data_IF_053896222081
#
_entry.id   IF_053896222081
#
_cell.length_a   1.000
_cell.length_b   1.000
_cell.length_c   1.000
_cell.angle_alpha   90.00
_cell.angle_beta   90.00
_cell.angle_gamma   90.00
#
_symmetry.space_group_name_H-M   'P 1'
#
loop_
_entity.id
_entity.type
_entity.pdbx_description
1 polymer ?
#
# COMPACT_ATOMS: atom_id res chain seq x y z
N UNK A 1 -11.23 -9.95 18.14
CA UNK A 1 -10.95 -8.58 17.26
C UNK A 1 -10.16 -8.37 16.79
N UNK A 2 -10.93 -8.43 15.15
CA UNK A 2 -9.61 -8.26 13.95
C UNK A 2 -8.99 -9.81 13.82
N UNK A 3 -9.77 -10.52 13.95
CA UNK A 3 -9.20 -11.87 13.28
C UNK A 3 -9.54 -12.20 12.15
N UNK A 4 -8.15 -12.81 11.23
CA UNK A 4 -8.18 -13.28 10.30
C UNK A 4 -7.54 -14.83 9.97
N UNK A 5 -7.79 -15.36 11.08
CA UNK A 5 -7.65 -16.94 10.37
C UNK A 5 -8.19 -17.36 8.95
N UNK A 6 -7.27 -18.04 8.55
CA UNK A 6 -7.30 -18.32 7.00
C UNK A 6 -7.93 -17.55 6.45
N UNK A 7 -7.92 -16.20 6.20
CA UNK A 7 -7.65 -15.56 5.05
C UNK A 7 -6.60 -15.71 4.18
N UNK A 8 -5.74 -15.43 3.33
CA UNK A 8 -5.02 -15.06 2.41
C UNK A 8 -5.42 -13.62 2.16
N UNK A 9 -4.26 -13.13 2.25
CA UNK A 9 -3.58 -11.77 1.98
C UNK A 9 -2.56 -11.18 1.38
N UNK A 10 -2.96 -10.84 -0.20
CA UNK A 10 -2.04 -10.32 -0.86
C UNK A 10 -1.53 -9.02 -0.67
N UNK A 11 -0.27 -8.38 -0.13
CA UNK A 11 0.23 -7.52 -0.07
C UNK A 11 1.83 -6.74 -1.66
N UNK A 12 1.07 -5.67 -1.81
CA UNK A 12 2.35 -5.62 -2.99
C UNK A 12 3.14 -4.54 -2.30
N UNK A 13 4.69 -4.85 -2.77
CA UNK A 13 5.95 -3.95 -1.90
C UNK A 13 6.15 -3.94 -0.43
N UNK A 14 5.26 -5.91 -0.18
CA UNK A 14 5.94 -5.85 1.55
C UNK A 14 7.08 -6.41 1.82
N UNK A 15 7.99 -6.12 1.18
CA UNK A 15 9.81 -6.13 1.31
C UNK A 15 10.15 -5.18 1.98
N UNK A 16 9.39 -4.31 2.45
CA UNK A 16 9.93 -2.74 3.29
C UNK A 16 9.01 -2.02 4.19
N UNK A 17 9.48 -1.15 4.51
CA UNK A 17 8.37 0.06 5.17
C UNK A 17 7.23 -0.05 5.59
N UNK A 18 6.46 0.45 4.88
CA UNK A 18 4.94 0.25 5.17
C UNK A 18 4.72 -0.87 4.78
N UNK A 19 4.94 -1.69 3.79
CA UNK A 19 4.24 -2.97 3.12
C UNK A 19 4.50 -4.08 3.99
N UNK A 20 5.98 -4.08 4.63
CA UNK A 20 6.59 -5.08 5.76
C UNK A 20 5.55 -4.64 6.73
N UNK A 21 5.22 -3.60 7.32
CA UNK A 21 4.27 -3.67 8.71
C UNK A 21 3.10 -3.97 8.16
N UNK A 22 2.30 -3.81 7.11
CA UNK A 22 1.30 -4.68 7.02
C UNK A 22 0.86 -5.70 6.98
N UNK A 23 2.23 -6.43 5.87
CA UNK A 23 2.38 -8.04 6.31
C UNK A 23 2.58 -8.36 7.32
N UNK A 24 3.59 -7.96 8.15
CA UNK A 24 3.51 -8.58 9.57
C UNK A 24 2.33 -8.34 10.35
N UNK A 25 1.62 -7.26 10.42
CA UNK A 25 0.53 -7.19 11.21
C UNK A 25 -0.91 -7.85 11.38
N UNK A 26 -0.87 -8.37 9.59
CA UNK A 26 -1.89 -9.19 8.97
C UNK A 26 -1.70 -10.45 9.38
N UNK A 27 -0.66 -11.26 9.52
CA UNK A 27 -0.29 -11.99 9.81
C UNK A 27 -0.04 -12.79 11.29
N UNK A 28 0.48 -11.32 12.24
CA UNK A 28 0.00 -11.10 13.95
C UNK A 28 -1.56 -11.72 14.00
N UNK A 29 -2.46 -11.34 12.97
CA UNK A 29 -4.00 -11.63 13.21
C UNK A 29 -4.20 -13.02 12.30
N UNK A 30 -3.20 -14.21 12.19
CA UNK A 30 -3.89 -15.17 11.92
C UNK A 30 -3.89 -15.42 10.10
N UNK A 31 -3.76 -14.23 9.27
CA UNK A 31 -3.65 -14.19 8.12
C UNK A 31 -2.41 -14.62 7.54
N UNK A 32 -2.41 -15.64 6.13
CA UNK A 32 -1.52 -16.37 5.21
C UNK A 32 -1.09 -14.72 4.16
N UNK A 33 0.14 -13.96 4.93
CA UNK A 33 0.65 -13.24 3.74
C UNK A 33 1.68 -13.26 2.89
N UNK A 34 0.49 -13.06 1.89
CA UNK A 34 1.73 -13.81 0.30
C UNK A 34 2.17 -11.98 -0.01
N UNK A 35 3.35 -11.80 0.40
CA UNK A 35 4.11 -11.06 -0.16
C UNK A 35 4.72 -10.52 -1.86
N UNK A 36 4.35 -9.96 -2.48
CA UNK A 36 4.55 -9.61 -3.91
C UNK A 36 5.89 -8.47 -4.06
N UNK A 37 7.19 -8.93 -4.02
CA UNK A 37 7.96 -7.75 -4.33
C UNK A 37 9.10 -8.15 -5.63
N UNK A 38 9.60 -7.20 -5.94
CA UNK A 38 10.84 -7.22 -6.44
C UNK A 38 12.09 -7.55 -6.06
N UNK A 39 12.36 -6.95 -4.73
CA UNK A 39 13.23 -7.41 -3.90
C UNK A 39 13.20 -8.54 -3.13
N UNK A 40 13.57 -9.73 -3.85
CA UNK A 40 13.85 -11.35 -3.04
C UNK A 40 14.42 -11.49 -1.84
N UNK A 41 15.77 -10.78 -1.14
CA UNK A 41 16.09 -11.09 -0.16
C UNK A 41 15.66 -9.86 0.73
N UNK A 42 14.92 -8.78 0.92
CA UNK A 42 14.29 -8.03 1.38
C UNK A 42 12.93 -8.96 1.99
N UNK A 43 12.26 -9.50 0.78
CA UNK A 43 11.31 -10.02 0.92
C UNK A 43 11.17 -11.18 1.44
N UNK A 44 12.32 -12.05 1.46
CA UNK A 44 12.39 -13.55 2.22
C UNK A 44 13.24 -13.07 3.82
N UNK A 45 13.83 -11.87 4.16
CA UNK A 45 13.69 -11.61 5.51
C UNK A 45 12.72 -11.42 6.08
N UNK A 46 11.91 -10.68 5.52
CA UNK A 46 10.66 -10.51 5.96
C UNK A 46 9.59 -11.88 6.34
N UNK A 47 9.68 -12.33 5.33
CA UNK A 47 9.03 -13.98 5.56
C UNK A 47 9.65 -14.39 7.02
N UNK A 48 10.98 -14.63 6.77
CA UNK A 48 11.64 -15.33 7.94
C UNK A 48 11.50 -14.45 9.55
N UNK A 49 11.12 -13.18 9.60
CA UNK A 49 10.57 -12.19 10.71
C UNK A 49 9.15 -12.89 11.01
N UNK A 50 8.05 -12.78 9.71
CA UNK A 50 6.55 -13.49 10.21
C UNK A 50 6.87 -15.02 10.88
N UNK A 51 7.36 -15.66 10.24
CA UNK A 51 7.33 -16.83 10.74
C UNK A 51 7.94 -17.31 11.95
N UNK A 52 9.39 -16.60 12.53
CA UNK A 52 9.75 -16.25 13.72
C UNK A 52 8.79 -16.00 14.96
N UNK A 53 8.00 -14.86 14.28
CA UNK A 53 6.83 -14.45 15.38
C UNK A 53 5.44 -15.92 15.31
N UNK A 54 5.52 -17.10 14.57
CA UNK A 54 4.16 -17.86 14.58
C UNK A 54 3.38 -17.53 13.90
N UNK A 55 3.62 -16.48 12.97
CA UNK A 55 2.51 -15.95 11.61
C UNK A 55 3.29 -17.08 10.53
N UNK A 56 2.03 -16.91 9.08
CA UNK A 56 2.58 -18.06 8.15
C UNK A 56 2.88 -16.44 7.24
N UNK A 57 4.10 -16.46 6.47
CA UNK A 57 4.48 -15.14 5.29
C UNK A 57 4.69 -16.53 4.45
N UNK A 58 4.58 -15.99 2.96
CA UNK A 58 4.84 -16.51 1.55
C UNK A 58 5.53 -15.23 0.68
N UNK A 59 6.66 -15.22 0.20
CA UNK A 59 7.15 -15.04 -0.72
C UNK A 59 7.01 -15.22 -2.28
N UNK A 60 6.81 -13.53 -3.03
CA UNK A 60 6.58 -14.07 -4.77
C UNK A 60 7.26 -12.83 -5.40
N UNK A 61 8.30 -13.15 -5.88
CA UNK A 61 8.69 -12.37 -6.81
C UNK A 61 7.90 -12.34 -7.83
N UNK A 62 7.36 -10.57 -7.88
CA UNK A 62 6.47 -10.00 -8.65
C UNK A 62 6.95 -8.79 -8.96
N UNK A 63 6.90 -8.16 -10.15
CA UNK A 63 7.15 -6.65 -10.26
C UNK A 63 5.44 -6.50 -10.94
N UNK A 64 4.93 -5.69 -10.11
CA UNK A 64 3.40 -5.74 -10.50
C UNK A 64 3.21 -4.06 -12.05
N UNK A 65 4.08 -3.87 -12.37
CA UNK A 65 4.05 -3.04 -13.63
C UNK A 65 3.84 -3.58 -14.50
N UNK A 66 4.21 -5.42 -14.64
CA UNK A 66 4.31 -5.74 -15.89
C UNK A 66 2.90 -6.71 -15.61
N UNK A 67 1.76 -6.51 -16.36
CA UNK A 67 0.76 -7.42 -16.17
C UNK A 67 0.53 -9.05 -16.27
N UNK A 68 1.73 -9.46 -16.74
CA UNK A 68 2.24 -10.89 -17.18
C UNK A 68 2.65 -11.41 -16.04
N UNK A 69 3.27 -11.01 -15.17
CA UNK A 69 3.80 -11.20 -13.66
C UNK A 69 2.86 -11.20 -12.95
N UNK A 70 2.20 -10.44 -12.72
CA UNK A 70 0.93 -10.05 -11.75
C UNK A 70 0.13 -11.14 -11.78
N UNK A 71 -0.58 -11.54 -13.44
CA UNK A 71 -1.54 -12.84 -13.40
C UNK A 71 -0.64 -13.66 -12.95
N UNK A 72 0.34 -14.07 -13.49
CA UNK A 72 0.88 -15.60 -13.15
C UNK A 72 0.91 -15.93 -11.76
N UNK A 73 1.50 -14.47 -10.78
CA UNK A 73 2.02 -14.54 -9.76
C UNK A 73 0.72 -14.60 -8.47
N UNK A 74 -0.14 -13.85 -9.12
CA UNK A 74 -1.89 -14.24 -8.27
C UNK A 74 -2.48 -15.65 -8.62
N UNK A 75 -2.32 -16.14 -10.08
CA UNK A 75 -2.87 -17.57 -10.30
C UNK A 75 -2.23 -18.27 -9.27
N UNK A 76 -0.85 -18.17 -9.15
CA UNK A 76 0.07 -18.92 -8.59
C UNK A 76 -0.61 -19.13 -6.90
N UNK A 77 -0.80 -17.90 -6.57
CA UNK A 77 -0.88 -17.80 -5.20
C UNK A 77 -2.69 -18.79 -4.92
N UNK A 78 -3.26 -18.47 -5.86
CA UNK A 78 -4.71 -19.12 -5.91
C UNK A 78 -5.09 -20.31 -6.07
N UNK A 79 -3.91 -20.95 -6.53
CA UNK A 79 -3.59 -22.45 -7.07
C UNK A 79 -2.94 -22.95 -6.30
N UNK A 80 -2.25 -22.50 -4.71
CA UNK A 80 -1.83 -22.82 -3.70
C UNK A 80 -3.06 -23.11 -2.48
N UNK A 81 -3.84 -21.59 -2.53
CA UNK A 81 -4.12 -21.70 -1.25
C UNK A 81 -5.88 -21.65 -1.29
N UNK A 82 -6.29 -21.82 -3.01
CA UNK A 82 -8.24 -22.20 -3.52
C UNK A 82 -9.08 -20.83 -3.15
N UNK A 83 -8.15 -19.81 -2.46
CA UNK A 83 -8.31 -18.74 -2.23
C UNK A 83 -7.83 -17.22 -2.39
N UNK A 84 -7.85 -15.83 -2.26
CA UNK A 84 -8.12 -14.49 -2.18
C UNK A 84 -8.45 -14.38 -1.44
N UNK A 85 -8.93 -13.45 -0.47
CA UNK A 85 -9.49 -12.89 0.42
C UNK A 85 -9.35 -11.40 0.64
N UNK A 86 -7.73 -10.82 0.89
CA UNK A 86 -7.44 -9.80 1.19
C UNK A 86 -6.52 -9.46 -0.02
N UNK A 87 -6.40 -8.26 -0.48
CA UNK A 87 -5.68 -7.44 -1.36
C UNK A 87 -5.28 -6.01 -0.97
N UNK A 88 -4.22 -6.23 -0.45
CA UNK A 88 -3.32 -4.22 -0.40
C UNK A 88 -2.64 -3.67 -1.05
N UNK A 89 -2.98 -2.92 -2.13
CA UNK A 89 -1.93 -2.42 -2.86
C UNK A 89 -1.36 -1.21 -2.31
N UNK A 90 0.01 -1.67 -2.17
CA UNK A 90 0.90 -0.21 -1.23
C UNK A 90 1.75 -0.54 -2.10
N UNK A 91 2.73 -1.74 -3.30
CA UNK A 91 3.85 -1.04 -4.04
C UNK A 91 3.93 0.39 -4.79
N UNK A 92 4.61 1.15 -4.93
CA UNK A 92 5.02 2.59 -5.37
C UNK A 92 6.06 2.82 -5.43
N UNK A 93 6.34 4.05 -6.03
CA UNK A 93 7.40 5.03 -5.67
C UNK A 93 7.07 6.37 -5.59
N UNK A 94 8.29 7.15 -5.08
CA UNK A 94 7.43 8.68 -4.88
C UNK A 94 8.38 9.13 -6.41
N UNK A 95 8.22 10.63 -6.66
CA UNK A 95 9.33 11.47 -7.22
C UNK A 95 8.84 12.54 -6.90
N UNK A 96 10.06 13.34 -6.99
CA UNK A 96 10.37 15.40 -6.80
C UNK A 96 10.41 15.43 -8.06
N UNK A 97 9.44 16.79 -8.93
CA UNK A 97 9.24 17.48 -9.85
C UNK A 97 8.46 18.44 -10.27
N UNK A 98 8.29 19.37 -11.04
CA UNK A 98 7.46 20.08 -11.17
C UNK A 98 6.66 19.80 -12.30
N UNK A 99 5.20 20.56 -13.21
CA UNK A 99 4.73 19.60 -14.53
C UNK A 99 6.10 19.67 -15.16
N UNK A 100 6.74 20.91 -15.35
CA UNK A 100 7.32 21.13 -16.40
C UNK A 100 8.73 20.71 -16.89
N UNK A 101 8.90 20.38 -15.36
CA UNK A 101 10.87 19.51 -14.78
C UNK A 101 10.44 18.34 -14.71
N UNK A 102 9.63 17.33 -14.63
CA UNK A 102 9.13 15.92 -14.34
C UNK A 102 9.39 15.45 -16.54
N UNK A 103 10.41 14.59 -16.38
CA UNK A 103 10.96 14.15 -17.46
C UNK A 103 9.35 13.05 -17.84
N UNK A 104 9.62 12.99 -19.23
CA UNK A 104 8.63 11.67 -19.99
C UNK A 104 9.01 10.40 -19.72
N UNK A 105 10.17 10.08 -19.35
CA UNK A 105 10.76 8.65 -18.56
C UNK A 105 10.14 8.52 -16.83
N UNK A 106 10.52 9.69 -16.34
CA UNK A 106 10.29 9.18 -14.63
C UNK A 106 8.28 9.48 -14.72
N UNK A 107 8.01 10.10 -15.34
CA UNK A 107 6.19 10.31 -15.25
C UNK A 107 5.63 8.92 -15.90
N UNK A 108 6.17 8.46 -17.02
CA UNK A 108 6.16 6.98 -17.44
C UNK A 108 6.10 5.97 -16.44
N UNK A 109 7.48 6.33 -15.54
CA UNK A 109 7.70 5.01 -14.53
C UNK A 109 6.82 4.93 -13.19
N UNK A 110 7.00 6.55 -12.89
CA UNK A 110 5.50 6.92 -12.33
C UNK A 110 4.57 6.07 -12.32
N UNK A 111 3.29 6.49 -13.69
CA UNK A 111 2.64 5.50 -13.86
C UNK A 111 2.43 4.02 -14.01
N UNK A 112 3.78 3.73 -14.67
CA UNK A 112 3.56 2.22 -14.64
C UNK A 112 3.58 1.29 -13.73
N UNK A 113 4.50 1.94 -12.46
CA UNK A 113 4.67 1.89 -11.40
C UNK A 113 3.44 1.54 -10.16
N UNK A 114 2.98 3.04 -9.81
CA UNK A 114 1.80 3.14 -9.42
C UNK A 114 0.46 3.11 -9.79
N UNK A 115 0.47 3.50 -10.87
CA UNK A 115 -1.23 3.06 -11.48
C UNK A 115 -1.84 1.63 -12.22
N UNK A 116 -0.16 1.68 -13.15
CA UNK A 116 -0.70 0.53 -14.08
C UNK A 116 -0.67 -0.57 -12.99
N UNK A 117 0.79 -0.89 -12.25
CA UNK A 117 0.47 -1.53 -10.84
C UNK A 117 -0.60 -2.24 -10.00
N UNK A 118 -1.20 -0.85 -9.56
CA UNK A 118 -2.35 -1.19 -9.05
C UNK A 118 -3.75 -1.87 -10.09
N UNK A 119 -3.78 -1.68 -11.17
CA UNK A 119 -4.76 -1.71 -12.16
C UNK A 119 -4.73 -3.46 -12.46
N UNK A 120 -3.42 -3.23 -12.54
CA UNK A 120 -2.67 -5.36 -12.98
C UNK A 120 -2.96 -6.31 -11.56
N UNK A 121 -3.17 -5.50 -10.45
CA UNK A 121 -2.95 -6.58 -8.84
C UNK A 121 -4.77 -6.80 -9.06
N UNK A 122 -5.80 -5.69 -9.18
CA UNK A 122 -6.59 -5.91 -9.39
C UNK A 122 -7.56 -6.45 -10.01
N UNK A 123 -7.20 -6.12 -11.53
CA UNK A 123 -7.35 -7.34 -13.02
C UNK A 123 -7.02 -8.80 -12.55
N UNK A 124 -5.88 -9.13 -11.95
CA UNK A 124 -6.05 -10.39 -11.58
C UNK A 124 -6.40 -10.86 -10.79
N UNK A 125 -7.11 -10.24 -9.41
CA UNK A 125 -7.13 -10.53 -8.20
C UNK A 125 -8.67 -10.72 -8.11
N UNK A 126 -9.41 -9.89 -8.63
CA UNK A 126 -10.93 -9.53 -9.01
C UNK A 126 -11.95 -10.60 -9.43
N UNK A 127 -11.69 -11.19 -10.72
CA UNK A 127 -12.28 -12.26 -10.99
C UNK A 127 -11.97 -13.55 -9.79
N UNK A 128 -11.58 -13.94 -8.30
CA UNK A 128 -11.10 -14.92 -7.59
C UNK A 128 -12.14 -14.20 -6.51
N UNK A 129 -12.03 -13.29 -6.00
CA UNK A 129 -12.97 -12.72 -4.85
C UNK A 129 -14.38 -12.56 -5.62
N UNK A 130 -14.95 -11.84 -6.46
CA UNK A 130 -15.75 -12.29 -7.33
C UNK A 130 -16.39 -14.17 -7.02
N UNK A 131 -15.66 -15.06 -7.64
CA UNK A 131 -16.48 -16.27 -7.84
C UNK A 131 -16.66 -16.56 -6.17
N UNK A 132 -16.24 -15.93 -5.20
CA UNK A 132 -16.07 -16.60 -3.97
C UNK A 132 -17.32 -15.38 -2.92
N UNK A 133 -17.93 -14.28 -3.94
CA UNK A 133 -19.04 -12.93 -2.97
C UNK A 133 -18.36 -12.69 -2.29
N UNK A 134 -16.92 -12.94 -1.66
CA UNK A 134 -16.73 -12.23 -0.68
C UNK A 134 -14.86 -11.71 -1.19
N UNK A 135 -14.57 -10.62 -0.86
CA UNK A 135 -13.37 -9.86 -0.85
C UNK A 135 -12.74 -8.21 0.25
N UNK A 136 -12.04 -8.16 0.43
CA UNK A 136 -11.57 -6.60 0.74
C UNK A 136 -9.89 -6.13 0.17
N UNK A 137 -10.18 -4.90 -0.56
CA UNK A 137 -8.94 -4.09 -1.12
C UNK A 137 -8.89 -3.32 -0.50
N UNK A 138 -7.60 -2.81 -0.11
CA UNK A 138 -7.02 -1.47 0.22
C UNK A 138 -6.14 -0.96 -0.21
N UNK A 139 -5.72 0.20 -1.30
CA UNK A 139 -5.15 0.59 -1.66
C UNK A 139 -4.68 1.93 -0.99
N UNK A 140 -3.28 2.03 -1.33
CA UNK A 140 -2.34 3.16 -0.97
C UNK A 140 -2.41 4.21 -1.67
N UNK A 141 -3.62 5.82 -1.14
CA UNK A 141 -3.28 6.76 -1.78
C UNK A 141 -2.09 7.76 -1.27
N UNK A 142 -2.28 8.74 -0.59
CA UNK A 142 -1.65 9.77 -0.25
C UNK A 142 -2.42 10.92 0.13
N UNK A 143 -1.70 11.94 0.89
CA UNK A 143 -2.17 13.09 1.63
C UNK A 143 -2.38 14.14 0.34
N UNK A 144 -1.53 14.13 -0.40
CA UNK A 144 -1.18 15.09 -1.51
C UNK A 144 -2.87 14.77 -2.48
N UNK A 145 -3.48 13.88 -2.68
CA UNK A 145 -4.95 13.79 -3.37
C UNK A 145 -5.99 14.71 -2.82
N UNK A 146 -5.76 15.43 -1.44
CA UNK A 146 -6.39 16.52 -1.06
C UNK A 146 -6.14 17.50 -0.83
N UNK A 147 -4.88 17.88 -0.79
CA UNK A 147 -4.22 18.59 -0.18
C UNK A 147 -2.92 19.21 -1.27
N UNK A 148 -2.62 20.48 -2.35
CA UNK A 148 -1.51 20.46 -2.76
C UNK A 148 0.06 20.49 -1.97
N UNK A 149 0.86 19.49 -2.48
CA UNK A 149 1.97 19.36 -1.92
C UNK A 149 2.82 19.78 -3.30
N UNK A 150 3.99 20.94 -2.77
CA UNK A 150 5.50 20.98 -3.87
C UNK A 150 5.71 20.17 -4.51
N UNK A 151 6.01 20.33 -6.09
CA UNK A 151 7.03 19.23 -6.21
C UNK A 151 6.59 17.97 -6.15
N UNK A 152 6.01 17.37 -6.72
CA UNK A 152 5.08 16.23 -6.79
C UNK A 152 3.96 15.92 -7.29
N UNK A 153 4.18 16.73 -8.48
CA UNK A 153 3.57 16.82 -10.11
C UNK A 153 2.91 14.93 -10.18
N UNK A 154 4.05 14.35 -10.76
CA UNK A 154 3.54 12.81 -11.18
C UNK A 154 3.22 12.16 -10.24
N UNK A 155 3.38 12.05 -9.03
CA UNK A 155 3.23 11.48 -7.86
C UNK A 155 1.77 11.69 -7.55
N UNK A 156 1.25 12.83 -7.40
CA UNK A 156 0.34 13.51 -7.12
C UNK A 156 -0.62 13.12 -7.97
N UNK A 157 -0.47 13.13 -9.41
CA UNK A 157 -1.03 12.35 -9.90
C UNK A 157 -1.57 10.99 -10.45
N UNK A 158 -0.48 9.99 -9.76
CA UNK A 158 -0.69 8.78 -9.75
C UNK A 158 -1.19 8.41 -8.38
N UNK A 159 -1.64 9.21 -7.33
CA UNK A 159 -1.79 9.11 -5.73
C UNK A 159 -4.09 9.28 -6.23
N UNK A 160 -3.89 9.97 -6.79
CA UNK A 160 -5.19 10.87 -7.82
C UNK A 160 -5.67 9.49 -7.95
N UNK A 161 -5.26 8.96 -9.57
CA UNK A 161 -5.72 7.89 -9.89
C UNK A 161 -5.83 6.51 -9.51
N UNK A 162 -5.23 6.21 -8.02
CA UNK A 162 -5.50 5.21 -7.34
C UNK A 162 -6.72 5.52 -6.95
N UNK A 163 -7.09 7.02 -5.97
CA UNK A 163 -7.89 7.20 -5.61
C UNK A 163 -9.60 6.73 -6.32
N UNK A 164 -9.36 7.56 -7.61
CA UNK A 164 -10.58 6.85 -8.41
C UNK A 164 -10.83 5.91 -8.64
N UNK A 165 -9.65 4.88 -9.27
CA UNK A 165 -9.99 3.19 -9.30
C UNK A 165 -10.33 3.01 -7.76
N UNK A 166 -10.29 3.32 -6.36
CA UNK A 166 -10.98 2.85 -5.43
C UNK A 166 -12.50 3.28 -5.33
N UNK A 167 -12.98 4.45 -5.91
CA UNK A 167 -14.26 4.56 -6.15
C UNK A 167 -15.25 3.73 -6.90
N UNK A 168 -14.07 2.96 -8.53
CA UNK A 168 -14.65 2.53 -9.43
C UNK A 168 -15.40 0.76 -8.85
N UNK A 169 -13.76 0.57 -8.44
CA UNK A 169 -14.25 -0.73 -7.68
C UNK A 169 -15.37 -1.14 -6.76
N UNK A 170 -15.29 -0.29 -5.78
CA UNK A 170 -16.33 -0.40 -4.77
C UNK A 170 -17.64 -0.03 -5.09
N UNK A 171 -17.96 0.53 -6.59
CA UNK A 171 -18.97 0.90 -6.81
C UNK A 171 -19.47 -0.29 -8.23
N UNK A 172 -18.26 -1.12 -8.29
CA UNK A 172 -19.03 -2.05 -9.56
C UNK A 172 -19.18 -3.24 -9.02
N UNK A 173 -18.51 -3.88 -7.90
CA UNK A 173 -18.06 -5.07 -7.36
C UNK A 173 -18.79 -5.33 -5.62
N UNK A 174 -19.89 -4.67 -5.28
CA UNK A 174 -19.97 -4.08 -4.02
C UNK A 174 -21.49 -5.19 -4.17
N UNK A 175 -22.02 -5.69 -5.16
CA UNK A 175 -22.88 -7.07 -5.40
C UNK A 175 -22.25 -8.23 -5.34
N UNK A 176 -20.87 -7.96 -5.51
CA UNK A 176 -20.04 -9.35 -5.41
C UNK A 176 -19.75 -9.67 -4.11
N UNK A 177 -20.05 -8.60 -3.11
CA UNK A 177 -19.33 -9.08 -2.00
C UNK A 177 -17.83 -8.32 -1.56
N UNK A 178 -17.78 -7.44 -2.14
CA UNK A 178 -16.46 -6.86 -2.59
C UNK A 178 -16.28 -5.82 -1.29
N UNK A 179 -15.61 -5.35 -0.45
CA UNK A 179 -15.27 -3.93 -0.25
C UNK A 179 -14.01 -3.89 -0.87
N UNK A 180 -13.77 -2.27 -1.06
CA UNK A 180 -12.37 -1.59 -1.70
C UNK A 180 -12.60 -0.28 -0.75
N UNK A 181 -11.78 -0.06 -0.52
CA UNK A 181 -11.16 1.69 0.43
C UNK A 181 -9.92 1.82 -0.41
N UNK A 182 -9.89 3.00 0.14
CA UNK A 182 -8.50 3.53 0.05
C UNK A 182 -7.98 3.97 1.83
N UNK A 183 -6.61 4.64 1.80
CA UNK A 183 -5.63 4.96 2.97
C UNK A 183 -4.85 6.21 2.60
N UNK A 184 -4.94 7.24 2.95
CA UNK A 184 -4.48 8.69 2.45
C UNK A 184 -3.07 9.02 3.73
N UNK A 185 -2.15 7.75 3.79
CA UNK A 185 -1.06 8.49 4.81
C UNK A 185 0.04 9.97 4.41
N UNK A 186 -0.04 10.78 5.92
CA UNK A 186 0.72 11.74 5.18
C UNK A 186 2.16 11.12 5.77
N UNK A 187 3.21 12.03 6.18
CA UNK A 187 4.62 11.57 6.52
C UNK A 187 5.02 10.36 7.10
N UNK A 188 5.34 8.91 7.10
CA UNK A 188 5.69 7.81 7.67
C UNK A 188 7.11 7.83 7.35
N UNK A 189 7.83 7.75 8.96
CA UNK A 189 9.09 7.15 8.48
C UNK A 189 9.34 5.74 8.40
N UNK A 190 10.06 5.83 7.08
CA UNK A 190 10.29 4.31 6.41
C UNK A 190 11.80 4.35 5.94
N UNK A 191 12.08 3.23 5.84
CA UNK A 191 14.07 3.19 4.80
C UNK A 191 13.80 4.22 3.62
N UNK A 192 12.84 4.26 3.17
CA UNK A 192 12.51 5.61 2.22
C UNK A 192 13.36 6.60 2.04
N UNK A 193 12.69 7.39 3.51
CA UNK A 193 12.84 8.65 4.03
C UNK A 193 14.28 8.54 4.89
N UNK A 194 14.63 7.45 4.63
CA UNK A 194 16.19 7.47 5.91
C UNK A 194 17.22 7.90 4.62
N UNK A 195 17.01 7.09 3.40
CA UNK A 195 17.91 6.94 2.06
C UNK A 195 17.72 8.60 1.30
N UNK A 196 16.25 8.90 1.47
CA UNK A 196 16.05 10.65 1.20
C UNK A 196 17.02 11.62 1.54
N UNK A 197 16.70 11.21 3.14
CA UNK A 197 17.75 12.14 3.89
C UNK A 197 19.45 12.03 3.77
N UNK A 198 19.49 10.71 3.67
CA UNK A 198 21.05 10.25 3.46
C UNK A 198 21.41 11.11 1.99
N UNK A 199 21.04 10.48 1.13
CA UNK A 199 21.04 11.28 -0.39
C UNK A 199 20.90 12.77 -0.80
N UNK A 200 20.17 13.73 0.20
CA UNK A 200 19.66 14.98 -0.21
C UNK A 200 20.50 16.19 0.54
N UNK A 201 20.25 15.77 1.65
CA UNK A 201 21.26 15.99 2.97
C UNK A 201 22.44 15.53 3.76
N UNK A 202 23.43 15.28 3.23
CA UNK A 202 24.69 14.72 4.38
C UNK A 202 25.19 15.97 4.88
N UNK A 203 24.71 14.68 6.02
CA UNK A 203 25.21 16.18 7.30
C UNK A 203 24.50 17.03 8.22
N UNK A 204 23.35 16.71 7.51
CA UNK A 204 22.05 17.58 7.92
C UNK A 204 20.95 16.83 8.21
N UNK A 205 20.91 15.20 8.29
CA UNK A 205 19.68 14.34 8.21
C UNK A 205 18.81 14.84 9.35
N UNK A 206 19.36 14.60 10.83
CA UNK A 206 18.87 14.70 11.91
C UNK A 206 17.84 16.09 11.75
N UNK A 207 18.50 17.16 11.46
CA UNK A 207 17.71 18.37 11.53
C UNK A 207 16.89 18.55 10.20
N UNK A 208 17.00 18.07 9.17
CA UNK A 208 15.55 18.01 8.15
C UNK A 208 14.90 16.74 8.61
N UNK A 209 15.14 15.77 9.13
CA UNK A 209 14.39 14.67 9.65
C UNK A 209 13.47 15.56 11.13
N UNK A 210 13.52 16.56 12.08
CA UNK A 210 12.81 17.46 12.75
C UNK A 210 12.23 18.30 11.97
N UNK A 211 12.65 19.20 10.81
CA UNK A 211 12.00 19.72 10.03
C UNK A 211 11.01 19.08 9.61
N UNK A 212 11.12 17.86 8.96
CA UNK A 212 9.66 17.00 8.19
C UNK A 212 8.37 17.08 9.06
N UNK A 213 9.50 16.14 10.39
CA UNK A 213 8.52 15.60 10.96
C UNK A 213 7.80 16.84 12.27
N UNK A 214 7.95 18.01 11.74
CA UNK A 214 7.23 18.89 12.24
C UNK A 214 5.96 19.67 10.99
N UNK A 215 6.16 19.05 9.57
CA UNK A 215 5.33 19.34 8.82
C UNK A 215 3.92 18.62 9.26
N UNK A 216 3.90 17.63 10.34
CA UNK A 216 2.83 17.30 10.50
C UNK A 216 2.27 18.41 12.00
N UNK A 217 0.99 18.53 11.51
CA UNK A 217 0.01 19.42 13.15
C UNK A 217 0.74 18.49 14.41
N UNK A 218 0.48 16.81 14.66
CA UNK A 218 1.23 16.31 15.81
C UNK A 218 2.23 16.08 16.17
N UNK A 219 3.30 16.83 15.32
CA UNK A 219 4.73 17.19 15.77
C UNK A 219 5.59 15.95 15.38
N UNK A 220 5.65 14.76 14.75
CA UNK A 220 5.72 13.57 14.39
C UNK A 220 5.61 13.22 13.15
N UNK A 221 6.86 12.05 12.50
CA UNK A 221 5.94 11.41 11.63
C UNK A 221 5.26 10.08 12.19
N UNK A 222 4.19 9.44 11.22
CA UNK A 222 3.90 8.18 11.76
C UNK A 222 4.45 7.27 11.41
N UNK A 223 4.59 6.12 12.19
CA UNK A 223 4.90 4.52 11.83
C UNK A 223 3.98 3.94 10.86
N UNK A 224 4.93 2.65 10.31
CA UNK A 224 4.52 2.14 9.54
C UNK A 224 3.18 1.20 10.23
N UNK A 225 3.41 1.28 11.42
CA UNK A 225 2.22 0.38 12.24
C UNK A 225 1.36 0.69 12.68
N UNK A 226 1.28 2.11 12.63
CA UNK A 226 0.02 3.25 12.72
C UNK A 226 -0.92 2.57 11.63
N UNK A 227 0.08 2.32 10.70
CA UNK A 227 -0.17 2.60 8.86
C UNK A 227 -1.16 1.23 9.14
N UNK A 228 -0.81 0.03 9.16
CA UNK A 228 -0.74 -1.13 9.13
C UNK A 228 -2.00 -1.69 10.20
N UNK A 229 -2.00 -1.23 11.29
CA UNK A 229 -3.49 -1.11 12.40
C UNK A 229 -4.62 -0.64 11.20
N UNK A 230 -5.01 0.55 10.71
CA UNK A 230 -5.82 1.20 9.89
C UNK A 230 -6.16 0.19 8.46
N UNK A 231 -5.00 -0.31 8.23
CA UNK A 231 -5.78 -1.49 7.20
C UNK A 231 -5.53 -2.56 7.25
N UNK A 232 -5.29 -3.11 8.37
CA UNK A 232 -5.95 -4.13 9.49
C UNK A 232 -7.58 -4.41 9.70
N UNK A 233 -7.85 -3.07 10.59
CA UNK A 233 -8.99 -2.41 10.87
C UNK A 233 -10.43 -2.69 8.86
N UNK A 234 -9.46 -2.03 8.16
CA UNK A 234 -10.44 -1.97 6.95
C UNK A 234 -10.41 -3.40 5.73
N UNK A 235 -9.43 -4.47 6.63
CA UNK A 235 -9.50 -5.82 5.90
C UNK A 235 -10.20 -6.92 6.46
N UNK A 236 -10.37 -6.50 8.19
CA UNK A 236 -11.56 -7.20 8.95
C UNK A 236 -12.51 -7.18 8.77
N UNK A 237 -13.50 -7.88 9.41
CA UNK A 237 -15.17 -8.18 9.48
C UNK A 237 -15.67 -6.95 10.38
N UNK A 238 -15.04 -6.76 10.62
CA UNK A 238 -15.54 -5.59 11.66
C UNK A 238 -15.83 -3.66 11.08
N UNK A 239 -14.61 -3.83 10.00
CA UNK A 239 -15.26 -3.01 8.72
C UNK A 239 -16.10 -3.51 7.71
N UNK A 240 -17.05 -4.38 7.86
CA UNK A 240 -18.01 -4.77 7.10
C UNK A 240 -18.93 -3.78 6.23
N UNK A 241 -19.42 -2.45 7.37
CA UNK A 241 -20.05 -1.66 6.39
C UNK A 241 -19.50 -0.45 5.95
N UNK A 242 -17.92 -0.49 5.83
CA UNK A 242 -16.91 0.66 4.89
C UNK A 242 -16.42 -0.02 3.72
N UNK A 243 -16.74 0.76 2.79
CA UNK A 243 -16.30 0.53 1.31
C UNK A 243 -16.74 2.09 0.64
N UNK A 244 -16.17 2.12 -0.46
CA UNK A 244 -15.65 3.64 -1.25
C UNK A 244 -15.24 4.62 -0.68
N UNK A 245 -14.76 4.26 0.84
CA UNK A 245 -13.60 5.37 1.64
C UNK A 245 -12.26 5.41 0.78
N UNK A 246 -11.77 7.06 1.47
CA UNK A 246 -10.69 7.15 1.69
C UNK A 246 -10.30 8.15 3.03
N UNK A 247 -9.18 6.97 4.16
CA UNK A 247 -9.13 7.44 5.29
C UNK A 247 -7.52 8.36 5.01
N UNK A 248 -7.77 9.54 5.76
CA UNK A 248 -6.35 10.16 5.91
C UNK A 248 -6.09 9.48 7.28
N UNK A 249 -4.49 9.46 7.63
CA UNK A 249 -4.00 8.74 8.84
C UNK A 249 -2.28 10.05 8.38
N UNK A 250 -2.69 10.88 8.90
CA UNK A 250 -2.18 12.11 8.78
C UNK A 250 -1.21 13.18 9.92
N UNK A 251 -1.62 12.41 10.88
CA UNK A 251 -1.10 13.58 11.91
C UNK A 251 -2.01 14.59 11.86
N UNK A 252 -3.19 15.05 11.47
CA UNK A 252 -4.18 16.57 11.24
C UNK A 252 -3.39 17.28 9.85
N UNK A 253 -2.34 16.59 9.26
CA UNK A 253 -1.93 17.12 8.14
C UNK A 253 -3.04 18.05 7.22
N UNK A 254 -4.00 17.21 6.48
CA UNK A 254 -5.21 17.89 5.74
C UNK A 254 -6.24 18.92 6.41
N UNK A 255 -6.32 18.66 7.55
CA UNK A 255 -7.78 19.85 8.43
C UNK A 255 -7.04 20.73 9.20
N UNK A 256 -5.70 20.73 9.79
CA UNK A 256 -5.30 21.17 10.76
C UNK A 256 -4.01 21.72 10.52
N UNK A 257 -3.54 22.35 9.09
CA UNK A 257 -2.84 22.63 8.50
C UNK A 257 -2.88 24.02 8.37
N UNK A 258 -2.41 24.81 9.32
CA UNK A 258 -2.82 26.28 8.97
C UNK A 258 -1.51 27.45 7.90
#
# INVERSE_FOLDING_TARGET
>A
MFDLSEKIAIITGGGSGIGKSIATVLASQGAVSCILDIDEENGNKVIKEINDLGGIGNFYNCDVSDQKSAISTIKKIHGQFTKIDILVNNAGISHIGKAHSTSEEDFDRIYRINVKGVYNCLYATIPYMKSRGSGAIVNLSSVVTVVGVADRFAYTMSKGAIQSMTYSVAKDYIQDGIRCNAIAPGRVHTPFVDGYLVKNYPGEEKEMFDKLSKTQPIGRMGEPDEIAKLVLYLCSDEAAFITGAVYPIDGGFITLNS
#
